data_IF_161963248573
#
_entry.id   IF_161963248573
#
_cell.length_a   1.000
_cell.length_b   1.000
_cell.length_c   1.000
_cell.angle_alpha   90.00
_cell.angle_beta   90.00
_cell.angle_gamma   90.00
#
_symmetry.space_group_name_H-M   'P 1'
#
loop_
_entity.id
_entity.type
_entity.pdbx_description
1 polymer ?
#
# COMPACT_ATOMS: atom_id res chain seq x y z
N UNK A 1 6.33 -7.62 -0.32
CA UNK A 1 6.15 -8.33 1.45
C UNK A 1 6.11 -9.69 1.21
N UNK A 2 6.54 -10.36 2.22
CA UNK A 2 6.34 -11.52 2.58
C UNK A 2 5.14 -11.60 3.58
N UNK A 3 4.48 -13.10 3.30
CA UNK A 3 3.60 -13.18 4.08
C UNK A 3 3.64 -13.42 5.50
N UNK A 4 4.26 -13.27 6.13
CA UNK A 4 5.30 -13.15 7.49
C UNK A 4 5.31 -11.81 8.08
N UNK A 5 5.96 -10.65 6.78
CA UNK A 5 5.75 -9.12 7.06
C UNK A 5 4.61 -8.90 7.09
N UNK A 6 3.43 -9.13 6.38
CA UNK A 6 2.18 -8.71 6.06
C UNK A 6 1.78 -8.73 7.44
N UNK A 7 1.38 -10.15 7.85
CA UNK A 7 1.03 -10.28 9.20
C UNK A 7 2.03 -8.92 10.70
N UNK A 8 3.21 -9.24 10.51
CA UNK A 8 4.26 -8.33 11.58
C UNK A 8 3.96 -7.08 11.37
N UNK A 9 3.59 -6.69 10.32
CA UNK A 9 4.43 -5.34 9.68
C UNK A 9 3.15 -4.62 9.05
N UNK A 10 1.98 -4.89 8.99
CA UNK A 10 0.72 -4.66 8.06
C UNK A 10 0.61 -3.04 8.11
N UNK A 11 0.72 -2.39 9.23
CA UNK A 11 0.56 -1.31 9.02
C UNK A 11 1.51 -0.62 9.22
N UNK A 12 2.84 -0.84 8.88
CA UNK A 12 3.92 -0.02 8.00
C UNK A 12 3.38 -0.17 6.80
N UNK A 13 2.94 -1.53 6.12
CA UNK A 13 3.02 -1.57 4.29
C UNK A 13 2.06 -1.23 3.91
N UNK A 14 1.19 -1.11 4.51
CA UNK A 14 -0.70 -0.88 4.29
C UNK A 14 -1.55 0.33 5.42
N UNK A 15 -0.61 0.64 6.38
CA UNK A 15 -1.52 1.84 7.19
C UNK A 15 -2.27 1.10 7.89
N UNK A 16 -2.70 0.07 8.15
CA UNK A 16 -4.12 -0.91 8.97
C UNK A 16 -3.20 -2.04 9.21
N UNK A 17 -3.86 -2.27 10.43
CA UNK A 17 -3.54 -3.57 11.62
C UNK A 17 -3.92 -4.59 10.63
N UNK A 18 -3.46 -5.78 10.62
CA UNK A 18 -3.62 -7.26 9.90
C UNK A 18 -4.98 -7.60 10.04
N UNK A 19 -5.67 -7.11 11.27
CA UNK A 19 -6.77 -7.69 11.44
C UNK A 19 -8.07 -6.56 10.77
N UNK A 20 -7.97 -5.59 10.41
CA UNK A 20 -8.35 -4.94 9.42
C UNK A 20 -9.17 -4.99 8.62
N UNK A 21 -10.48 -4.49 8.55
CA UNK A 21 -11.41 -4.95 7.12
C UNK A 21 -10.58 -4.99 6.01
N UNK A 22 -10.50 -3.73 5.42
CA UNK A 22 -9.82 -2.76 4.48
C UNK A 22 -8.62 -4.23 4.03
N UNK A 23 -7.95 -5.05 4.97
CA UNK A 23 -7.03 -5.57 4.31
C UNK A 23 -7.57 -7.09 4.33
N UNK A 24 -8.99 -7.47 4.51
CA UNK A 24 -9.04 -8.75 4.36
C UNK A 24 -9.27 -9.36 3.10
N UNK A 25 -8.88 -8.31 1.95
CA UNK A 25 -8.61 -9.12 0.24
C UNK A 25 -6.90 -9.83 0.72
N UNK A 26 -6.62 -8.70 1.26
CA UNK A 26 -4.83 -9.47 1.03
C UNK A 26 -4.36 -10.22 2.35
N UNK A 27 -5.49 -10.41 3.12
CA UNK A 27 -5.10 -11.85 4.07
C UNK A 27 -5.79 -12.67 3.35
N UNK A 28 -6.85 -13.16 2.41
CA UNK A 28 -7.19 -13.73 1.34
C UNK A 28 -5.89 -14.37 0.41
N UNK A 29 -5.62 -13.17 -0.29
CA UNK A 29 -4.57 -13.72 -1.08
C UNK A 29 -3.05 -14.26 -0.15
N UNK A 30 -2.84 -14.15 0.62
CA UNK A 30 -1.42 -14.37 1.92
C UNK A 30 -1.65 -15.84 2.41
N UNK A 31 -3.02 -15.94 2.14
CA UNK A 31 -3.63 -17.81 2.68
C UNK A 31 -2.44 -18.41 1.63
N UNK A 32 -2.41 -18.46 0.16
CA UNK A 32 -1.72 -18.84 -0.32
C UNK A 32 -0.37 -18.90 -1.00
N UNK A 33 0.15 -17.25 -0.89
CA UNK A 33 1.34 -17.36 -1.62
C UNK A 33 1.99 -16.81 0.00
N UNK A 34 3.96 -16.61 -0.51
CA UNK A 34 4.84 -16.79 0.63
C UNK A 34 5.08 -15.23 0.00
N UNK A 35 5.52 -14.35 -1.18
CA UNK A 35 5.50 -13.17 -1.55
C UNK A 35 4.45 -12.55 -2.48
N UNK A 36 4.32 -11.34 -2.38
CA UNK A 36 3.40 -10.46 -2.71
C UNK A 36 4.13 -9.26 -3.51
N UNK A 37 3.97 -8.85 -4.56
CA UNK A 37 4.79 -7.73 -5.37
C UNK A 37 3.53 -7.06 -5.25
N UNK A 38 3.67 -5.30 -4.96
CA UNK A 38 2.00 -4.25 -4.63
C UNK A 38 2.39 -3.24 -5.52
N UNK A 39 1.95 -2.73 -5.99
CA UNK A 39 2.03 -1.57 -6.58
C UNK A 39 1.10 -0.15 -5.83
N UNK A 40 1.69 1.03 -5.94
CA UNK A 40 0.39 2.02 -5.67
C UNK A 40 -0.07 2.53 -6.05
N UNK A 41 -1.30 2.58 -7.21
CA UNK A 41 -1.30 3.41 -8.61
C UNK A 41 -1.87 4.66 -8.02
N UNK A 42 -1.95 5.03 -7.11
CA UNK A 42 -2.65 6.74 -6.86
C UNK A 42 -1.58 7.72 -6.14
N UNK A 43 -1.64 8.72 -7.15
CA UNK A 43 -0.74 10.60 -7.03
C UNK A 43 -1.26 10.94 -6.35
N UNK A 44 -0.95 11.07 -4.73
CA UNK A 44 -1.72 11.78 -3.60
C UNK A 44 -0.86 12.64 -3.24
N UNK A 45 -1.15 13.79 -2.42
CA UNK A 45 -0.18 14.55 -1.65
C UNK A 45 -0.05 13.57 -0.56
N UNK A 46 1.10 14.03 0.01
CA UNK A 46 1.69 13.99 1.63
C UNK A 46 1.00 14.71 2.38
N UNK A 47 0.79 13.96 3.27
CA UNK A 47 -0.18 14.93 4.60
C UNK A 47 1.15 15.56 5.38
N UNK A 48 0.83 16.74 6.07
CA UNK A 48 1.90 16.98 6.53
C UNK A 48 1.90 17.95 7.97
N UNK A 49 2.86 17.91 8.98
CA UNK A 49 2.55 19.33 10.27
C UNK A 49 3.55 20.01 10.09
N UNK A 50 3.88 21.20 11.39
CA UNK A 50 5.15 22.08 11.10
C UNK A 50 6.33 21.25 11.01
N UNK A 51 6.64 20.60 11.61
CA UNK A 51 8.02 19.53 11.80
C UNK A 51 8.43 18.10 11.22
N UNK A 52 6.88 17.78 10.29
CA UNK A 52 7.36 16.46 9.64
C UNK A 52 6.40 16.43 8.51
N UNK A 53 6.84 15.63 7.35
CA UNK A 53 5.95 15.15 6.61
C UNK A 53 5.31 13.76 6.22
N UNK A 54 4.66 13.54 5.80
CA UNK A 54 4.18 11.85 5.70
C UNK A 54 5.11 11.38 4.60
N UNK A 55 5.32 10.33 5.21
CA UNK A 55 6.16 9.35 4.56
C UNK A 55 6.16 9.13 2.82
N UNK A 56 4.56 8.61 2.53
CA UNK A 56 4.28 8.51 1.87
C UNK A 56 2.55 9.55 1.57
N UNK A 57 2.23 9.45 0.32
CA UNK A 57 0.92 10.46 0.12
C UNK A 57 -0.07 9.16 0.14
N UNK A 58 -1.50 10.18 0.15
CA UNK A 58 -2.66 9.58 1.00
C UNK A 58 -3.44 9.84 1.69
N UNK A 59 -4.62 9.95 2.15
CA UNK A 59 -5.31 10.70 3.11
C UNK A 59 -5.22 9.56 4.75
N UNK A 60 -4.40 8.69 4.49
CA UNK A 60 -4.39 7.99 5.91
C UNK A 60 -2.93 8.88 6.16
N UNK A 61 -2.07 9.36 5.85
CA UNK A 61 -1.38 10.43 6.04
C UNK A 61 -1.88 11.43 6.96
N UNK A 62 -3.05 12.10 7.10
CA UNK A 62 -3.80 12.31 7.97
C UNK A 62 -4.20 12.32 9.63
N UNK A 63 -3.83 10.64 9.32
CA UNK A 63 -4.55 10.28 10.87
C UNK A 63 -2.78 10.46 11.71
N UNK A 64 -1.73 10.54 11.07
CA UNK A 64 -0.70 10.86 11.85
C UNK A 64 -0.58 11.96 12.49
N UNK A 65 0.10 11.88 13.74
CA UNK A 65 0.39 12.63 14.71
C UNK A 65 1.84 12.76 15.52
N UNK A 66 2.15 14.12 15.52
CA UNK A 66 3.41 13.79 16.69
C UNK A 66 3.18 14.49 17.96
N UNK A 67 3.38 13.88 19.24
CA UNK A 67 3.55 14.44 20.53
C UNK A 67 4.54 14.50 20.60
N UNK A 68 5.56 15.95 21.57
CA UNK A 68 7.10 16.27 21.89
C UNK A 68 6.22 16.58 23.25
N UNK A 69 7.16 15.90 23.85
CA UNK A 69 6.99 16.18 25.85
C UNK A 69 9.12 16.78 26.06
N UNK A 70 9.18 17.60 26.94
CA UNK A 70 10.23 17.21 27.90
C UNK A 70 10.76 15.89 28.36
N UNK A 71 11.98 15.00 27.91
CA UNK A 71 12.35 14.29 29.04
C UNK A 71 12.44 14.35 30.04
N UNK A 72 11.83 13.39 30.67
CA UNK A 72 12.28 13.22 32.24
C UNK A 72 13.63 13.07 33.06
N UNK A 73 14.14 12.42 32.33
CA UNK A 73 15.85 11.84 32.47
C UNK A 73 16.70 12.67 32.44
N UNK A 74 16.56 13.61 30.99
CA UNK A 74 17.25 14.86 30.68
C UNK A 74 16.42 15.91 30.21
N UNK A 75 16.30 17.18 31.08
CA UNK A 75 15.35 18.19 30.80
C UNK A 75 15.92 18.55 29.60
N UNK A 76 16.99 18.32 28.73
CA UNK A 76 17.85 19.72 27.44
C UNK A 76 17.31 19.25 26.06
N UNK A 77 16.73 17.39 26.60
CA UNK A 77 15.79 16.36 25.46
C UNK A 77 14.60 16.82 25.62
N UNK A 78 13.78 15.85 24.70
CA UNK A 78 12.47 15.51 24.10
C UNK A 78 12.01 13.85 23.85
N UNK A 79 11.51 13.53 24.67
CA UNK A 79 10.52 12.35 23.85
C UNK A 79 9.52 13.01 22.78
N UNK A 80 9.97 12.58 21.08
CA UNK A 80 9.42 12.70 20.16
C UNK A 80 8.95 11.24 19.96
N UNK A 81 7.34 11.53 19.94
CA UNK A 81 6.21 10.27 19.61
C UNK A 81 5.84 9.85 18.65
N UNK A 82 5.84 9.41 17.73
CA UNK A 82 4.77 9.36 16.09
C UNK A 82 3.99 8.36 16.62
N UNK A 83 2.53 8.69 16.14
CA UNK A 83 1.57 7.82 16.87
C UNK A 83 0.42 7.93 15.20
N UNK A 84 -0.27 6.54 14.77
CA UNK A 84 -1.01 6.49 13.86
C UNK A 84 -2.70 6.19 14.34
N UNK A 85 -3.50 6.69 14.73
CA UNK A 85 -4.85 6.49 14.81
C UNK A 85 -4.76 6.15 16.56
N UNK A 86 -3.80 7.86 17.18
CA UNK A 86 -3.37 7.66 18.26
C UNK A 86 -2.87 6.32 18.92
N UNK A 87 -2.35 5.22 18.31
CA UNK A 87 -1.29 3.86 18.74
C UNK A 87 0.21 4.80 18.44
N UNK A 88 1.09 4.49 19.27
CA UNK A 88 2.33 4.71 19.24
C UNK A 88 3.11 3.43 18.13
N UNK A 89 3.64 4.19 17.36
CA UNK A 89 4.50 3.86 15.92
C UNK A 89 5.58 3.91 15.97
N UNK A 90 6.36 5.05 16.55
CA UNK A 90 7.52 4.96 16.83
C UNK A 90 8.13 6.22 18.24
N UNK A 91 9.33 5.57 18.38
CA UNK A 91 9.44 7.08 19.45
C UNK A 91 11.27 7.00 19.38
N UNK A 92 11.27 8.41 19.52
CA UNK A 92 13.03 8.97 19.51
C UNK A 92 13.22 10.36 20.53
N UNK A 93 14.35 10.18 21.07
CA UNK A 93 14.92 10.94 21.91
C UNK A 93 15.70 11.97 21.34
N UNK A 94 15.59 13.64 21.36
CA UNK A 94 16.32 13.74 20.54
C UNK A 94 16.49 15.73 21.12
N UNK A 95 17.45 16.12 20.70
CA UNK A 95 17.98 17.72 21.51
C UNK A 95 17.70 18.92 20.73
N UNK A 96 17.57 18.36 19.07
CA UNK A 96 17.15 19.41 18.24
C UNK A 96 16.53 18.51 17.35
N UNK A 97 15.92 19.36 15.81
CA UNK A 97 15.36 18.43 14.96
C UNK A 97 16.31 17.59 14.10
N UNK A 98 17.39 17.98 14.01
CA UNK A 98 18.24 17.07 13.03
C UNK A 98 19.05 16.52 14.02
N UNK A 99 18.56 15.74 14.72
CA UNK A 99 18.87 14.35 15.91
C UNK A 99 17.96 13.19 14.90
N UNK A 100 16.66 13.55 14.44
CA UNK A 100 15.69 12.74 14.15
C UNK A 100 15.87 11.96 13.26
N UNK A 101 15.85 10.74 13.27
CA UNK A 101 16.15 10.15 11.58
C UNK A 101 14.41 9.57 11.57
N UNK A 102 14.74 9.76 9.63
CA UNK A 102 13.05 9.68 9.40
C UNK A 102 13.01 8.03 9.43
N UNK A 103 11.46 7.39 9.95
CA UNK A 103 11.33 6.48 10.46
C UNK A 103 10.05 6.06 9.07
N UNK A 104 9.52 4.91 9.37
CA UNK A 104 8.55 3.90 8.50
C UNK A 104 7.37 5.07 8.40
N UNK A 105 6.91 6.10 8.76
CA UNK A 105 5.90 7.07 8.48
C UNK A 105 6.08 7.98 8.37
N UNK A 106 7.45 8.91 8.47
CA UNK A 106 7.83 10.36 8.76
C UNK A 106 8.62 10.67 8.12
N UNK A 107 9.06 11.79 7.80
CA UNK A 107 10.08 12.39 7.20
C UNK A 107 10.05 13.76 7.92
N UNK A 108 11.60 13.61 8.77
CA UNK A 108 11.41 15.50 9.38
C UNK A 108 11.74 16.50 8.60
N UNK A 109 11.15 17.70 8.81
CA UNK A 109 11.61 18.62 8.24
C UNK A 109 12.99 19.31 8.74
N UNK A 110 14.18 19.06 8.98
CA UNK A 110 15.30 19.28 8.95
C UNK A 110 15.85 21.03 9.57
N UNK A 111 15.20 21.63 9.12
CA UNK A 111 14.59 23.67 8.82
C UNK A 111 13.77 23.63 10.49
N UNK A 112 12.83 23.17 10.88
CA UNK A 112 11.86 22.93 12.07
C UNK A 112 12.78 23.54 13.47
N UNK A 113 11.87 23.71 14.69
CA UNK A 113 12.16 23.96 15.29
C UNK A 113 11.88 22.78 16.08
N UNK A 114 12.28 22.04 17.40
CA UNK A 114 11.86 20.95 17.75
C UNK A 114 11.65 21.48 19.28
N UNK A 115 10.01 21.70 20.05
CA UNK A 115 9.39 22.44 20.85
C UNK A 115 7.96 21.38 21.13
N UNK A 116 7.73 21.62 22.79
CA UNK A 116 7.14 20.46 23.32
C UNK A 116 5.84 20.92 22.67
N UNK A 117 4.97 19.70 22.34
CA UNK A 117 3.61 20.21 21.98
C UNK A 117 2.82 18.50 22.52
N UNK A 118 1.52 18.82 22.92
CA UNK A 118 0.58 18.15 22.95
C UNK A 118 -0.13 17.41 22.00
N UNK A 119 0.01 17.54 20.63
CA UNK A 119 0.06 16.96 19.55
C UNK A 119 -0.20 18.22 18.21
N UNK A 120 1.08 17.72 17.17
CA UNK A 120 1.04 18.19 16.03
C UNK A 120 0.73 17.41 14.72
N UNK A 121 -0.52 17.61 14.81
CA UNK A 121 -1.96 16.80 13.65
C UNK A 121 -1.20 17.21 12.19
N UNK A 122 -1.16 16.24 11.27
CA UNK A 122 -0.62 15.64 9.92
C UNK A 122 -2.52 16.45 9.40
N UNK A 123 -2.04 17.89 7.97
CA UNK A 123 -3.16 17.86 7.29
C UNK A 123 -2.99 17.98 5.97
N UNK A 124 -4.04 17.80 5.01
CA UNK A 124 -3.40 17.89 3.48
C UNK A 124 -2.78 16.68 2.90
N UNK A 125 -3.50 15.67 3.18
CA UNK A 125 -3.07 14.14 2.80
C UNK A 125 -4.17 13.84 1.79
N UNK A 126 -4.22 13.97 0.50
CA UNK A 126 -4.59 13.33 -0.73
C UNK A 126 -4.90 12.00 -1.24
N UNK A 127 -5.61 11.34 -1.79
CA UNK A 127 -5.29 10.03 -2.59
C UNK A 127 -5.12 10.38 -3.80
N UNK A 128 -5.29 11.52 -4.38
CA UNK A 128 -4.88 12.50 -5.95
C UNK A 128 -6.39 12.25 -6.73
N UNK A 129 -6.00 11.88 -8.07
CA UNK A 129 -6.79 12.22 -8.90
C UNK A 129 -7.55 10.63 -9.21
N UNK A 130 -8.55 9.73 -10.36
CA UNK A 130 -8.76 8.88 -10.33
C UNK A 130 -7.92 8.37 -11.05
N UNK A 131 -7.26 7.14 -10.59
CA UNK A 131 -6.79 6.03 -10.95
C UNK A 131 -7.45 5.40 -12.81
N UNK A 132 -6.71 6.08 -13.82
CA UNK A 132 -6.74 5.62 -15.38
C UNK A 132 -5.79 4.70 -15.72
N UNK A 133 -5.85 4.43 -17.01
CA UNK A 133 -5.21 3.39 -17.43
C UNK A 133 -3.49 3.94 -18.14
N UNK A 134 -3.54 5.20 -18.07
CA UNK A 134 -1.81 5.48 -17.68
C UNK A 134 -1.31 4.66 -16.61
N UNK A 135 -1.60 4.97 -15.36
CA UNK A 135 -1.06 4.41 -14.12
C UNK A 135 -1.07 2.67 -13.98
N UNK A 136 -1.92 2.27 -14.80
CA UNK A 136 -2.17 0.58 -14.53
C UNK A 136 -0.96 0.08 -16.00
N UNK A 137 -0.96 0.64 -16.90
CA UNK A 137 0.21 0.99 -17.77
C UNK A 137 1.74 0.71 -17.10
N UNK A 138 1.86 2.11 -16.67
CA UNK A 138 3.00 2.43 -15.72
C UNK A 138 3.43 0.94 -14.51
N UNK A 139 2.25 0.50 -14.29
CA UNK A 139 2.18 -0.60 -13.09
C UNK A 139 2.98 -1.74 -13.89
N UNK A 140 2.19 -2.27 -15.37
CA UNK A 140 2.55 -3.43 -15.99
C UNK A 140 3.76 -3.22 -16.58
N UNK A 141 4.37 -1.68 -17.07
CA UNK A 141 6.13 -1.25 -17.13
C UNK A 141 6.61 -1.96 -16.24
N UNK A 142 6.60 -1.55 -15.00
CA UNK A 142 7.69 -2.04 -14.24
C UNK A 142 7.40 -3.45 -13.61
N UNK A 143 6.64 -4.36 -13.73
CA UNK A 143 6.33 -5.65 -13.32
C UNK A 143 6.89 -6.44 -14.09
N UNK A 144 7.06 -6.42 -15.46
CA UNK A 144 7.26 -6.71 -16.56
C UNK A 144 9.06 -7.36 -16.18
N UNK A 145 9.82 -6.45 -15.24
CA UNK A 145 11.52 -7.24 -15.09
C UNK A 145 11.04 -8.04 -14.12
N UNK A 146 10.24 -8.53 -13.50
CA UNK A 146 9.71 -9.76 -12.35
C UNK A 146 9.56 -10.39 -12.85
N UNK A 147 9.48 -11.74 -11.89
CA UNK A 147 9.00 -12.80 -12.12
C UNK A 147 8.35 -13.23 -11.48
N UNK A 148 6.58 -13.66 -11.56
CA UNK A 148 5.86 -14.21 -10.42
C UNK A 148 4.55 -15.11 -11.39
N UNK A 149 3.95 -15.83 -10.43
CA UNK A 149 2.92 -17.01 -10.63
C UNK A 149 2.04 -16.56 -11.22
N UNK A 150 1.37 -15.44 -10.85
CA UNK A 150 -0.03 -15.07 -10.93
C UNK A 150 0.05 -13.13 -10.74
N UNK A 151 -0.34 -12.52 -11.63
CA UNK A 151 -0.88 -11.49 -11.49
C UNK A 151 -2.67 -10.75 -11.70
N UNK A 152 -3.11 -10.48 -10.60
CA UNK A 152 -4.15 -10.13 -10.00
C UNK A 152 -4.65 -8.68 -10.51
N UNK A 153 -6.07 -8.15 -11.04
CA UNK A 153 -6.30 -6.89 -10.99
C UNK A 153 -7.87 -6.37 -10.73
N UNK A 154 -8.17 -5.92 -9.94
CA UNK A 154 -9.42 -5.80 -8.86
C UNK A 154 -10.09 -4.38 -10.35
N UNK A 155 -9.64 -4.44 -10.98
CA UNK A 155 -10.62 -3.37 -12.25
C UNK A 155 -10.94 -3.70 -12.76
N UNK A 156 -12.21 -3.32 -12.42
CA UNK A 156 -14.11 -3.92 -13.32
C UNK A 156 -14.21 -3.36 -14.71
N UNK A 157 -13.50 -2.25 -15.44
CA UNK A 157 -13.70 -1.20 -16.50
C UNK A 157 -12.88 -2.39 -17.33
N UNK A 158 -13.51 -2.00 -18.59
CA UNK A 158 -13.23 -3.06 -19.94
C UNK A 158 -11.46 -2.75 -20.17
N UNK A 159 -11.28 -1.48 -20.58
CA UNK A 159 -10.03 -1.03 -21.19
C UNK A 159 -9.38 -1.31 -20.20
N UNK A 160 -8.91 -1.16 -18.63
CA UNK A 160 -8.27 -1.46 -18.22
C UNK A 160 -7.65 -3.02 -18.08
N UNK A 161 -9.09 -4.38 -18.24
CA UNK A 161 -8.55 -4.80 -18.27
C UNK A 161 -8.58 -5.77 -19.22
N UNK A 162 -8.84 -5.05 -20.64
CA UNK A 162 -7.72 -5.62 -21.69
C UNK A 162 -6.35 -4.64 -22.06
N UNK A 163 -5.73 -4.09 -21.59
CA UNK A 163 -4.61 -3.58 -21.09
C UNK A 163 -3.96 -5.08 -20.49
N UNK A 164 -4.79 -5.34 -19.33
CA UNK A 164 -3.50 -6.71 -18.78
C UNK A 164 -3.61 -7.80 -19.38
N UNK A 165 -4.86 -8.36 -20.28
CA UNK A 165 -4.68 -9.38 -21.13
C UNK A 165 -3.99 -9.02 -22.40
N UNK A 166 -3.61 -7.82 -23.28
CA UNK A 166 -2.59 -7.51 -24.01
C UNK A 166 -1.21 -7.54 -23.39
N UNK A 167 -0.88 -7.10 -21.94
CA UNK A 167 0.25 -7.74 -21.39
C UNK A 167 0.72 -9.06 -21.23
N UNK A 168 -0.51 -9.69 -20.84
CA UNK A 168 -0.32 -11.18 -20.53
C UNK A 168 -0.21 -12.06 -21.96
N UNK A 169 -0.87 -11.79 -23.23
CA UNK A 169 -0.44 -12.41 -24.32
C UNK A 169 1.33 -11.82 -25.08
N UNK A 170 1.40 -10.41 -24.53
CA UNK A 170 3.00 -9.97 -25.12
C UNK A 170 4.01 -10.83 -24.27
N UNK A 171 3.57 -10.84 -22.97
CA UNK A 171 4.96 -11.58 -22.50
C UNK A 171 4.89 -12.89 -21.70
N UNK A 172 4.16 -13.90 -22.59
CA UNK A 172 3.41 -15.25 -22.59
C UNK A 172 4.27 -15.50 -24.00
N UNK A 173 3.66 -15.21 -25.04
CA UNK A 173 4.09 -15.21 -26.35
C UNK A 173 5.45 -14.82 -27.25
N UNK A 174 5.54 -13.72 -26.92
CA UNK A 174 6.76 -13.20 -27.26
C UNK A 174 8.06 -13.20 -26.38
N UNK A 175 7.64 -13.29 -24.78
CA UNK A 175 8.64 -13.06 -23.63
C UNK A 175 9.13 -14.29 -23.88
N UNK A 176 8.12 -15.41 -23.21
CA UNK A 176 7.99 -16.67 -23.03
C UNK A 176 7.83 -16.85 -21.62
N UNK A 177 7.75 -15.66 -20.73
CA UNK A 177 7.07 -16.25 -19.25
C UNK A 177 6.10 -16.08 -19.24
N UNK A 178 5.71 -17.56 -18.12
CA UNK A 178 4.96 -18.56 -17.75
C UNK A 178 3.94 -17.82 -16.31
N UNK A 179 3.24 -17.16 -15.96
CA UNK A 179 2.22 -16.98 -15.27
C UNK A 179 0.22 -16.72 -16.02
N UNK A 180 -0.09 -16.36 -14.76
CA UNK A 180 -1.58 -16.28 -15.25
C UNK A 180 -2.06 -15.21 -14.67
N UNK A 181 -3.25 -14.10 -15.71
CA UNK A 181 -3.42 -13.10 -15.06
C UNK A 181 -4.88 -13.37 -14.59
N UNK A 182 -5.10 -13.30 -13.62
CA UNK A 182 -6.47 -12.81 -13.08
C UNK A 182 -7.40 -11.89 -12.91
N UNK A 183 -8.82 -11.88 -13.82
CA UNK A 183 -9.49 -10.99 -13.64
C UNK A 183 -10.76 -11.01 -13.29
N UNK A 184 -11.68 -10.13 -13.26
CA UNK A 184 -12.86 -9.78 -12.95
C UNK A 184 -13.77 -10.12 -14.26
N UNK A 185 -14.69 -10.51 -14.37
CA UNK A 185 -15.74 -10.55 -15.31
C UNK A 185 -15.24 -10.37 -16.91
N UNK A 186 -14.28 -11.42 -17.64
CA UNK A 186 -13.54 -11.45 -18.41
C UNK A 186 -13.06 -12.59 -19.39
N UNK A 187 -14.23 -13.03 -19.71
CA UNK A 187 -14.41 -14.42 -19.96
C UNK A 187 -13.99 -14.52 -22.05
N UNK A 188 -14.25 -12.88 -22.04
CA UNK A 188 -14.20 -12.98 -23.39
C UNK A 188 -12.69 -12.61 -24.18
N UNK A 189 -11.97 -12.68 -23.01
CA UNK A 189 -10.48 -13.02 -23.12
C UNK A 189 -9.89 -13.97 -24.13
N UNK A 190 -10.39 -14.90 -23.91
CA UNK A 190 -10.31 -16.18 -24.67
C UNK A 190 -8.88 -17.16 -24.87
N UNK A 191 -8.47 -16.98 -23.93
CA UNK A 191 -6.64 -16.90 -24.02
C UNK A 191 -6.28 -17.95 -22.69
N UNK A 192 -5.42 -18.59 -22.82
CA UNK A 192 -5.32 -19.66 -21.51
C UNK A 192 -4.17 -19.09 -20.73
N UNK A 193 -3.31 -18.01 -20.48
CA UNK A 193 -3.38 -17.36 -19.67
C UNK A 193 -4.23 -16.24 -18.98
N UNK A 194 -5.33 -16.57 -18.94
CA UNK A 194 -6.28 -15.39 -18.59
C UNK A 194 -7.60 -16.26 -17.85
N UNK A 195 -7.50 -16.08 -16.00
CA UNK A 195 -8.39 -16.47 -15.47
C UNK A 195 -9.26 -15.76 -15.32
N UNK A 196 -10.65 -15.64 -15.60
CA UNK A 196 -11.86 -14.82 -15.53
C UNK A 196 -12.65 -15.68 -14.02
N UNK A 197 -13.00 -14.34 -13.10
CA UNK A 197 -13.79 -14.59 -12.26
C UNK A 197 -15.18 -13.99 -12.14
N UNK A 198 -15.87 -14.69 -12.44
CA UNK A 198 -17.40 -14.71 -12.96
C UNK A 198 -18.29 -14.30 -11.70
N UNK A 199 -17.44 -14.58 -10.76
CA UNK A 199 -18.39 -14.65 -9.35
C UNK A 199 -18.16 -13.54 -8.49
N UNK A 200 -18.88 -12.62 -8.21
CA UNK A 200 -18.58 -11.90 -6.79
C UNK A 200 -18.58 -11.98 -5.26
N UNK A 201 -17.95 -11.29 -4.89
CA UNK A 201 -17.74 -11.93 -3.57
C UNK A 201 -19.72 -11.47 -2.83
N UNK A 202 -19.49 -12.01 -1.88
CA UNK A 202 -20.90 -11.76 -1.03
C UNK A 202 -20.73 -10.75 0.39
N UNK A 203 -19.41 -11.07 0.82
CA UNK A 203 -19.37 -9.96 2.07
C UNK A 203 -19.48 -8.64 1.33
N UNK A 204 -20.03 -7.96 2.19
CA UNK A 204 -20.61 -6.16 2.80
C UNK A 204 -19.34 -5.59 2.74
N UNK A 205 -19.00 -4.26 2.56
CA UNK A 205 -17.76 -3.78 2.37
C UNK A 205 -16.87 -3.65 1.70
N UNK A 206 -16.87 -5.14 0.83
CA UNK A 206 -15.55 -5.12 -0.58
C UNK A 206 -16.36 -4.87 -1.71
N UNK A 207 -15.26 -4.95 -2.32
CA UNK A 207 -15.17 -4.80 -3.95
C UNK A 207 -16.27 -5.67 -4.79
N UNK A 208 -17.00 -5.99 -5.29
CA UNK A 208 -17.87 -7.41 -5.88
C UNK A 208 -16.27 -7.92 -6.82
N UNK A 209 -15.26 -7.36 -7.77
CA UNK A 209 -14.25 -8.01 -7.65
C UNK A 209 -13.20 -8.18 -6.86
N UNK A 210 -13.50 -8.63 -5.33
CA UNK A 210 -12.59 -8.91 -4.57
C UNK A 210 -12.02 -10.23 -4.37
N UNK A 211 -12.74 -11.39 -4.74
CA UNK A 211 -12.76 -12.75 -5.25
C UNK A 211 -11.37 -12.87 -5.77
N UNK A 212 -11.01 -11.66 -6.95
CA UNK A 212 -9.49 -12.06 -7.60
C UNK A 212 -8.51 -12.28 -6.35
N UNK A 213 -8.56 -11.29 -5.13
CA UNK A 213 -7.21 -11.52 -4.20
C UNK A 213 -7.41 -13.38 -3.79
N UNK A 214 -7.72 -13.74 -3.74
CA UNK A 214 -8.39 -15.32 -2.86
C UNK A 214 -7.80 -16.46 -4.45
N UNK A 215 -7.99 -15.82 -5.56
CA UNK A 215 -7.77 -16.81 -6.58
C UNK A 215 -6.57 -16.90 -7.54
N UNK A 216 -5.90 -15.18 -7.51
CA UNK A 216 -4.41 -14.78 -7.62
C UNK A 216 -3.60 -15.15 -6.48
N UNK A 217 -4.09 -15.84 -5.88
CA UNK A 217 -3.32 -16.16 -4.48
C UNK A 217 -3.56 -17.96 -4.77
N UNK A 218 -4.50 -18.48 -5.06
CA UNK A 218 -5.00 -19.79 -5.36
C UNK A 218 -3.97 -20.76 -6.67
N UNK A 219 -3.94 -19.41 -7.62
CA UNK A 219 -2.67 -19.78 -8.84
C UNK A 219 -1.45 -19.53 -8.33
N UNK A 220 -1.49 -18.80 -7.48
CA UNK A 220 0.08 -18.63 -7.28
C UNK A 220 0.99 -19.12 -6.42
N UNK A 221 0.17 -19.87 -5.74
CA UNK A 221 0.76 -21.17 -4.62
C UNK A 221 0.26 -22.11 -5.03
#
# INVERSE_FOLDING_TARGET
VTSDDFEKYSVKYFGYDYTHEKLKGLRDLFKNIRLGYFYKLNKGVKASCTIATAKYSGIRGNDLKIVVTTNIDDNTKFDVVTLLDNKKVDTQIAKVITDLEDNDYVIWKKDATLEASAGLVFTGGTNGEAVTGAEYQAFLDKIESYSFNALGCLATTTEIKSLFVEFTKRMRDKVGAKFQTVLYKKSDADYEGVVSVENKIKDTGLLESSLIYWTTGAIAG
#
